data_IF_363498202637
#
_entry.id   IF_363498202637
#
_cell.length_a   1.000
_cell.length_b   1.000
_cell.length_c   1.000
_cell.angle_alpha   90.00
_cell.angle_beta   90.00
_cell.angle_gamma   90.00
#
_symmetry.space_group_name_H-M   'P 1'
#
loop_
_entity.id
_entity.type
_entity.pdbx_description
1 polymer ?
#
# COMPACT_ATOMS: atom_id res chain seq x y z
N UNK A 1 -30.13 -10.16 4.63
CA UNK A 1 -29.25 -9.88 3.48
C UNK A 1 -27.94 -9.29 4.45
N UNK A 2 -26.93 -9.36 4.00
CA UNK A 2 -25.85 -8.95 4.76
C UNK A 2 -24.80 -8.72 3.65
N UNK A 3 -24.85 -7.49 2.77
CA UNK A 3 -23.84 -6.71 2.17
C UNK A 3 -22.94 -6.32 2.79
N UNK A 4 -21.65 -7.66 2.99
CA UNK A 4 -20.74 -6.71 3.25
C UNK A 4 -19.62 -5.79 2.01
N UNK A 5 -19.67 -4.69 2.81
CA UNK A 5 -19.01 -3.79 1.69
C UNK A 5 -17.50 -3.03 2.33
N UNK A 6 -16.39 -3.31 1.70
CA UNK A 6 -15.09 -2.66 2.48
C UNK A 6 -15.21 -0.98 1.51
N UNK A 7 -14.84 -0.59 2.83
CA UNK A 7 -14.88 1.46 2.33
C UNK A 7 -14.30 1.72 1.94
N UNK A 8 -14.16 2.21 0.13
CA UNK A 8 -13.14 3.15 0.00
C UNK A 8 -13.22 4.64 0.07
N UNK A 9 -12.86 5.65 0.23
CA UNK A 9 -13.39 6.68 0.45
C UNK A 9 -12.22 7.62 -0.85
N UNK A 10 -12.37 7.75 -1.87
CA UNK A 10 -12.52 9.09 -2.72
C UNK A 10 -13.58 9.75 -3.24
N UNK A 11 -13.16 11.66 -2.86
CA UNK A 11 -14.34 12.33 -2.90
C UNK A 11 -15.11 12.42 -4.08
N UNK A 12 -14.07 12.63 -5.21
CA UNK A 12 -14.46 12.76 -6.75
C UNK A 12 -15.78 11.90 -6.91
N UNK A 13 -15.57 10.84 -7.05
CA UNK A 13 -16.04 9.70 -7.31
C UNK A 13 -17.62 9.85 -7.05
N UNK A 14 -17.85 10.24 -5.59
CA UNK A 14 -18.85 10.32 -4.52
C UNK A 14 -19.34 11.37 -5.03
N UNK A 15 -18.48 12.40 -5.23
CA UNK A 15 -19.62 13.61 -4.95
C UNK A 15 -20.26 13.87 -6.51
N UNK A 16 -19.55 13.27 -7.57
CA UNK A 16 -20.13 13.24 -9.09
C UNK A 16 -21.35 12.37 -9.01
N UNK A 17 -21.35 11.03 -8.74
CA UNK A 17 -22.25 9.81 -8.19
C UNK A 17 -23.82 10.86 -7.70
N UNK A 18 -23.60 11.24 -6.55
CA UNK A 18 -24.24 11.81 -6.24
C UNK A 18 -25.30 13.29 -6.64
N UNK A 19 -24.29 14.00 -7.07
CA UNK A 19 -24.68 15.50 -8.08
C UNK A 19 -25.64 15.08 -9.16
N UNK A 20 -25.10 13.56 -10.00
CA UNK A 20 -26.22 12.86 -11.06
C UNK A 20 -27.31 12.59 -10.20
N UNK A 21 -27.43 12.42 -9.26
CA UNK A 21 -29.03 11.63 -8.93
C UNK A 21 -29.55 12.60 -8.10
N UNK A 22 -29.06 13.83 -7.79
CA UNK A 22 -29.76 15.45 -7.38
C UNK A 22 -29.57 16.30 -8.51
N UNK A 23 -29.33 15.90 -9.98
CA UNK A 23 -29.31 16.82 -11.12
C UNK A 23 -30.49 16.07 -11.65
N UNK A 24 -31.04 17.31 -12.89
CA UNK A 24 -32.29 16.86 -13.99
C UNK A 24 -31.81 15.82 -14.98
N UNK A 25 -29.87 15.44 -14.72
CA UNK A 25 -29.50 14.66 -16.00
C UNK A 25 -29.94 13.29 -15.26
N UNK A 26 -30.55 12.86 -13.74
CA UNK A 26 -30.51 11.96 -13.37
C UNK A 26 -30.80 10.39 -14.15
N UNK A 27 -31.64 10.75 -15.11
CA UNK A 27 -32.23 9.61 -16.57
C UNK A 27 -30.81 9.21 -17.15
N UNK A 28 -29.78 9.67 -17.17
CA UNK A 28 -28.21 9.83 -18.06
C UNK A 28 -27.42 9.17 -16.63
N UNK A 29 -28.00 8.25 -15.69
CA UNK A 29 -27.25 7.94 -14.57
C UNK A 29 -26.55 7.13 -14.70
N UNK A 30 -27.09 6.00 -15.89
CA UNK A 30 -26.53 4.84 -16.68
C UNK A 30 -25.22 4.99 -17.04
N UNK A 31 -25.34 6.13 -18.47
CA UNK A 31 -23.97 6.55 -18.79
C UNK A 31 -22.94 7.13 -18.45
N UNK A 32 -23.41 7.60 -16.83
CA UNK A 32 -22.34 8.12 -15.94
C UNK A 32 -21.45 7.07 -15.20
N UNK A 33 -22.21 6.15 -14.65
CA UNK A 33 -21.61 5.13 -13.93
C UNK A 33 -21.24 4.12 -14.71
N UNK A 34 -19.85 3.58 -14.08
CA UNK A 34 -20.15 2.13 -14.63
C UNK A 34 -20.48 1.05 -14.20
N UNK A 35 -21.55 1.05 -13.71
CA UNK A 35 -22.52 0.44 -12.94
C UNK A 35 -22.03 -0.76 -11.88
N UNK A 36 -22.88 -1.79 -11.52
CA UNK A 36 -22.93 -2.96 -10.09
C UNK A 36 -22.46 -3.83 -11.29
N UNK A 37 -21.01 -4.74 -10.78
CA UNK A 37 -20.87 -6.10 -11.05
C UNK A 37 -20.63 -6.94 -9.45
N UNK A 38 -21.80 -8.19 -10.11
CA UNK A 38 -22.29 -8.57 -8.93
C UNK A 38 -21.86 -10.49 -9.33
N UNK A 39 -21.43 -11.06 -8.72
CA UNK A 39 -21.05 -13.19 -8.51
C UNK A 39 -21.98 -13.36 -7.48
N UNK A 40 -22.71 -14.77 -7.94
CA UNK A 40 -23.87 -15.33 -7.19
C UNK A 40 -23.26 -16.72 -7.79
N UNK A 41 -23.89 -18.04 -6.79
CA UNK A 41 -23.28 -19.21 -6.65
C UNK A 41 -24.56 -19.82 -7.87
N UNK A 42 -25.85 -19.21 -7.81
CA UNK A 42 -27.02 -19.53 -8.68
C UNK A 42 -27.73 -18.49 -8.68
N UNK A 43 -28.11 -18.21 -10.14
CA UNK A 43 -29.40 -17.27 -10.51
C UNK A 43 -30.57 -18.10 -10.70
N UNK A 44 -31.92 -17.88 -10.58
CA UNK A 44 -32.93 -17.77 -11.54
C UNK A 44 -34.08 -16.91 -11.68
N UNK A 45 -34.66 -17.25 -12.83
CA UNK A 45 -35.46 -16.31 -13.38
C UNK A 45 -36.92 -17.09 -13.96
N UNK A 46 -38.00 -16.19 -13.70
CA UNK A 46 -39.41 -16.66 -14.68
C UNK A 46 -39.27 -16.82 -16.12
N UNK A 47 -39.25 -18.09 -16.66
CA UNK A 47 -38.87 -18.19 -18.18
C UNK A 47 -40.18 -17.82 -19.31
N UNK A 48 -41.14 -17.58 -18.50
CA UNK A 48 -42.65 -17.42 -19.12
C UNK A 48 -42.96 -15.34 -19.22
N UNK A 49 -41.53 -14.54 -18.50
CA UNK A 49 -41.35 -13.39 -18.79
C UNK A 49 -41.02 -12.88 -19.98
N UNK A 50 -41.53 -11.78 -20.55
CA UNK A 50 -40.77 -10.92 -22.11
C UNK A 50 -39.99 -10.19 -21.42
N UNK A 51 -39.41 -9.81 -20.21
CA UNK A 51 -39.30 -8.62 -19.94
C UNK A 51 -38.96 -8.42 -18.53
N UNK A 52 -38.23 -7.58 -18.24
CA UNK A 52 -38.65 -7.11 -16.71
C UNK A 52 -38.47 -8.48 -15.56
N UNK A 53 -37.12 -9.14 -15.67
CA UNK A 53 -36.84 -10.27 -15.54
C UNK A 53 -36.69 -10.39 -13.77
N UNK A 54 -37.98 -11.03 -13.06
CA UNK A 54 -37.59 -11.23 -11.26
C UNK A 54 -36.65 -12.18 -10.77
N UNK A 55 -35.31 -11.57 -10.59
CA UNK A 55 -34.48 -12.95 -10.55
C UNK A 55 -34.28 -13.40 -9.44
N UNK A 56 -34.22 -14.68 -8.65
CA UNK A 56 -33.99 -15.14 -7.49
C UNK A 56 -32.34 -14.88 -7.29
N UNK A 57 -31.55 -15.16 -6.25
CA UNK A 57 -29.97 -15.35 -6.15
C UNK A 57 -29.43 -15.66 -5.22
N UNK A 58 -28.54 -16.84 -5.38
CA UNK A 58 -27.80 -17.05 -3.94
C UNK A 58 -26.11 -17.00 -3.43
N UNK A 59 -26.35 -16.43 -2.71
CA UNK A 59 -25.19 -15.96 -2.43
C UNK A 59 -24.43 -15.09 -3.08
N UNK A 60 -25.41 -13.87 -3.47
CA UNK A 60 -25.06 -12.28 -4.21
C UNK A 60 -23.52 -11.72 -3.41
N UNK A 61 -22.93 -11.42 -4.34
CA UNK A 61 -21.60 -10.75 -3.80
C UNK A 61 -21.27 -9.43 -4.73
N UNK A 62 -20.77 -8.20 -4.37
CA UNK A 62 -20.67 -7.15 -5.35
C UNK A 62 -19.17 -7.27 -5.17
N UNK A 63 -18.26 -7.58 -6.50
CA UNK A 63 -16.86 -7.65 -7.09
C UNK A 63 -16.62 -6.21 -7.65
N UNK A 64 -17.83 -5.38 -7.82
CA UNK A 64 -17.24 -4.00 -8.28
C UNK A 64 -18.72 -3.42 -8.25
N UNK A 65 -18.40 -1.90 -7.89
CA UNK A 65 -19.16 -0.55 -8.23
C UNK A 65 -20.01 -0.66 -6.48
N UNK A 66 -19.27 -1.05 -5.57
CA UNK A 66 -19.81 -1.33 -3.89
C UNK A 66 -19.57 0.79 -3.36
N UNK A 67 -18.79 1.23 -4.13
CA UNK A 67 -18.62 2.89 -3.50
C UNK A 67 -20.50 3.42 -4.32
N UNK A 68 -20.46 2.93 -5.77
CA UNK A 68 -21.87 3.67 -6.23
C UNK A 68 -23.18 3.10 -5.48
N UNK A 69 -23.35 1.87 -5.21
CA UNK A 69 -24.31 0.74 -3.96
C UNK A 69 -24.28 1.98 -3.02
N UNK A 70 -23.17 2.07 -2.48
CA UNK A 70 -23.06 2.72 -0.76
C UNK A 70 -23.53 4.24 -1.23
N UNK A 71 -23.29 4.85 -1.95
CA UNK A 71 -23.41 6.47 -2.17
C UNK A 71 -25.00 6.71 -2.59
N UNK A 72 -25.18 5.06 -4.03
CA UNK A 72 -26.90 5.19 -3.86
C UNK A 72 -27.36 5.18 -2.26
N UNK A 73 -27.32 4.27 -1.62
CA UNK A 73 -27.99 3.88 -0.84
C UNK A 73 -28.20 5.19 0.20
N UNK A 74 -26.76 6.45 0.61
CA UNK A 74 -26.81 7.25 1.14
C UNK A 74 -27.47 8.40 0.70
N UNK A 75 -27.28 8.37 -0.52
CA UNK A 75 -28.45 9.56 -1.56
C UNK A 75 -29.57 8.63 -1.02
N UNK A 76 -30.29 8.02 -0.99
CA UNK A 76 -32.07 7.39 -0.72
C UNK A 76 -32.24 7.65 0.85
N UNK A 77 -31.33 7.95 1.57
CA UNK A 77 -31.13 7.72 3.20
C UNK A 77 -31.30 9.42 3.62
N UNK A 78 -31.27 10.29 2.51
CA UNK A 78 -30.69 11.88 2.56
C UNK A 78 -32.49 12.55 2.83
N UNK A 79 -33.12 13.08 3.82
CA UNK A 79 -33.99 13.45 3.76
C UNK A 79 -34.67 14.53 3.09
N UNK A 80 -33.56 14.94 2.45
CA UNK A 80 -33.49 16.30 1.58
C UNK A 80 -33.95 15.43 0.04
N UNK A 81 -33.44 14.48 -0.13
CA UNK A 81 -33.61 13.69 -1.22
C UNK A 81 -34.87 13.98 -1.96
N UNK A 82 -34.99 14.99 -3.46
CA UNK A 82 -36.01 15.30 -3.76
C UNK A 82 -36.86 14.11 -4.50
N UNK A 83 -37.95 13.44 -4.14
CA UNK A 83 -38.90 12.33 -4.88
C UNK A 83 -39.23 13.13 -5.80
N UNK A 84 -38.83 13.74 -7.06
CA UNK A 84 -39.29 14.41 -8.31
C UNK A 84 -39.70 12.60 -9.01
N UNK A 85 -40.65 12.72 -9.23
CA UNK A 85 -40.97 11.81 -10.56
C UNK A 85 -39.99 11.05 -11.56
N UNK A 86 -38.56 10.80 -11.12
CA UNK A 86 -37.87 10.37 -12.50
C UNK A 86 -36.86 9.27 -11.63
N UNK A 87 -36.69 8.52 -12.59
CA UNK A 87 -36.48 6.85 -12.53
C UNK A 87 -34.68 7.45 -12.77
N UNK A 88 -33.90 6.89 -12.03
CA UNK A 88 -32.50 6.47 -12.15
C UNK A 88 -32.25 4.82 -12.79
N UNK A 89 -31.63 4.72 -13.64
CA UNK A 89 -30.88 3.05 -13.97
C UNK A 89 -29.72 3.16 -14.01
N UNK A 90 -29.21 1.72 -13.35
CA UNK A 90 -27.72 1.34 -12.95
C UNK A 90 -27.54 0.24 -13.66
N UNK A 91 -26.66 -0.17 -14.62
CA UNK A 91 -25.98 -1.20 -15.48
C UNK A 91 -25.75 -1.86 -14.33
N UNK A 92 -26.34 -3.37 -14.45
CA UNK A 92 -26.23 -4.14 -13.43
C UNK A 92 -25.43 -5.79 -13.99
N UNK A 93 -24.39 -6.25 -13.84
CA UNK A 93 -23.75 -7.49 -14.46
C UNK A 93 -23.91 -8.25 -13.23
N UNK A 94 -24.32 -9.46 -13.72
CA UNK A 94 -24.47 -11.01 -12.75
C UNK A 94 -23.94 -11.75 -13.19
N UNK A 95 -22.83 -12.42 -12.78
CA UNK A 95 -21.73 -13.46 -13.33
C UNK A 95 -22.53 -14.80 -12.10
N UNK A 96 -22.83 -15.97 -12.66
CA UNK A 96 -23.04 -17.38 -11.60
C UNK A 96 -21.34 -17.79 -11.92
N UNK A 97 -20.96 -17.89 -10.51
CA UNK A 97 -19.97 -18.82 -10.89
C UNK A 97 -20.01 -20.08 -9.86
N UNK A 98 -19.24 -21.10 -10.16
CA UNK A 98 -19.24 -22.51 -9.66
C UNK A 98 -18.64 -22.28 -8.22
N UNK A 99 -19.52 -22.85 -6.95
CA UNK A 99 -19.30 -22.50 -5.43
C UNK A 99 -18.06 -22.98 -5.15
N UNK A 100 -17.40 -23.75 -5.79
CA UNK A 100 -16.21 -24.53 -5.49
C UNK A 100 -14.70 -24.13 -5.75
N UNK A 101 -15.17 -22.56 -6.66
CA UNK A 101 -13.40 -22.16 -7.49
C UNK A 101 -13.59 -21.01 -6.75
N UNK A 102 -12.78 -20.74 -5.58
CA UNK A 102 -12.67 -19.43 -4.89
C UNK A 102 -11.88 -18.56 -5.88
N UNK A 103 -11.19 -19.63 -6.49
CA UNK A 103 -9.41 -19.12 -6.87
C UNK A 103 -9.78 -18.22 -8.25
N UNK A 104 -11.14 -18.56 -9.28
CA UNK A 104 -11.40 -17.92 -10.54
C UNK A 104 -12.63 -16.78 -10.09
N UNK A 105 -13.09 -16.52 -8.46
CA UNK A 105 -13.98 -15.63 -7.88
C UNK A 105 -12.71 -14.43 -8.08
N UNK A 106 -11.91 -14.91 -7.58
CA UNK A 106 -10.79 -13.87 -6.83
C UNK A 106 -9.90 -13.38 -8.24
N UNK A 107 -9.35 -14.25 -9.30
CA UNK A 107 -9.36 -13.71 -10.89
C UNK A 107 -10.11 -12.91 -10.98
N UNK A 108 -11.26 -13.34 -11.60
CA UNK A 108 -12.40 -12.17 -12.17
C UNK A 108 -12.36 -11.04 -11.15
N UNK A 109 -12.51 -11.03 -10.23
CA UNK A 109 -12.52 -9.55 -9.14
C UNK A 109 -11.55 -8.86 -9.58
N UNK A 110 -10.26 -9.56 -9.55
CA UNK A 110 -8.91 -8.93 -9.59
C UNK A 110 -8.81 -8.36 -11.29
N UNK A 111 -9.16 -9.16 -12.26
CA UNK A 111 -9.51 -8.86 -13.65
C UNK A 111 -10.21 -7.19 -13.91
N UNK A 112 -11.80 -7.82 -13.20
CA UNK A 112 -12.96 -6.37 -13.20
C UNK A 112 -11.79 -5.06 -12.13
N UNK A 113 -11.42 -5.03 -11.33
CA UNK A 113 -10.87 -4.23 -10.96
C UNK A 113 -9.75 -3.57 -11.35
N UNK A 114 -8.97 -4.55 -12.41
CA UNK A 114 -7.97 -3.81 -13.37
C UNK A 114 -8.49 -2.26 -13.93
N UNK A 115 -9.39 -2.08 -14.38
CA UNK A 115 -10.31 -1.14 -15.25
C UNK A 115 -10.68 0.00 -14.43
N UNK A 116 -10.44 -0.43 -13.03
CA UNK A 116 -11.19 1.02 -12.03
C UNK A 116 -9.98 0.57 -10.53
N UNK A 117 -9.30 1.08 -10.21
CA UNK A 117 -7.99 0.97 -9.27
C UNK A 117 -8.41 0.82 -7.87
N UNK A 118 -8.98 -0.60 -7.76
CA UNK A 118 -8.94 -0.83 -6.47
C UNK A 118 -7.65 -1.12 -5.57
N UNK A 119 -7.64 -0.59 -4.88
CA UNK A 119 -6.17 -0.51 -4.45
C UNK A 119 -6.05 -1.77 -3.70
N UNK A 120 -4.84 -2.67 -4.40
CA UNK A 120 -4.09 -3.78 -4.65
C UNK A 120 -3.55 -3.54 -2.38
N UNK A 121 -3.68 -2.59 -2.08
CA UNK A 121 -3.01 -2.28 -0.29
C UNK A 121 -4.59 -2.69 0.20
N UNK A 122 -5.38 -2.12 -0.13
CA UNK A 122 -6.84 -2.79 0.84
C UNK A 122 -7.17 -4.31 0.60
N UNK A 123 -6.95 -4.28 -0.38
CA UNK A 123 -7.20 -6.11 -0.65
C UNK A 123 -6.40 -7.10 0.07
N UNK A 124 -5.04 -6.53 0.07
CA UNK A 124 -4.06 -7.54 0.85
C UNK A 124 -4.37 -6.97 2.20
N UNK A 125 -4.98 -5.85 2.72
CA UNK A 125 -5.27 -5.66 3.81
C UNK A 125 -5.91 -6.83 4.78
N UNK A 126 -6.95 -7.79 4.22
CA UNK A 126 -7.06 -8.78 4.61
C UNK A 126 -6.40 -10.19 4.64
N UNK A 127 -5.37 -10.11 4.20
CA UNK A 127 -4.40 -11.57 4.15
C UNK A 127 -4.41 -11.63 5.32
N UNK A 128 -3.75 -13.36 6.00
CA UNK A 128 -3.51 -13.88 6.94
C UNK A 128 -2.03 -13.12 7.45
N UNK A 129 -1.44 -13.16 6.44
CA UNK A 129 0.33 -12.22 7.07
C UNK A 129 -0.11 -10.84 7.51
N UNK A 130 -0.66 -10.27 6.93
CA UNK A 130 -1.14 -8.61 7.46
C UNK A 130 -1.37 -9.00 8.62
N UNK A 131 -2.79 -9.99 8.82
CA UNK A 131 -3.10 -10.06 10.21
C UNK A 131 -2.27 -9.97 11.63
N UNK A 132 -1.43 -11.25 10.46
CA UNK A 132 -0.55 -11.41 12.25
C UNK A 132 0.55 -10.50 12.20
N UNK A 133 1.29 -10.39 11.59
CA UNK A 133 2.04 -8.92 11.56
C UNK A 133 1.08 -7.88 12.14
N UNK A 134 0.09 -7.94 12.36
CA UNK A 134 -0.71 -6.68 13.19
C UNK A 134 -0.77 -7.10 14.71
N UNK A 135 -1.01 -8.35 14.87
CA UNK A 135 -1.27 -8.52 16.28
C UNK A 135 0.64 -9.17 16.92
N UNK A 136 1.45 -9.38 15.93
CA UNK A 136 3.02 -9.39 16.38
C UNK A 136 3.42 -8.13 16.96
N UNK A 137 2.87 -7.22 15.91
CA UNK A 137 3.70 -5.89 16.08
C UNK A 137 2.98 -4.97 17.58
N UNK A 138 1.77 -5.76 17.83
CA UNK A 138 1.16 -4.63 18.78
C UNK A 138 1.90 -5.09 20.28
N UNK A 139 2.30 -6.60 20.18
CA UNK A 139 2.80 -7.15 21.11
C UNK A 139 4.52 -6.65 21.35
N UNK A 140 5.10 -5.69 20.67
CA UNK A 140 6.02 -5.25 20.75
C UNK A 140 5.84 -3.70 20.93
N UNK A 141 4.74 -3.12 20.88
CA UNK A 141 4.50 -1.90 21.73
C UNK A 141 4.41 -0.73 20.39
N UNK A 142 3.96 -1.07 19.49
CA UNK A 142 3.93 -0.67 18.09
C UNK A 142 2.56 -0.88 17.64
N UNK A 143 1.86 -0.12 16.66
CA UNK A 143 0.76 -0.15 16.53
C UNK A 143 0.63 -0.15 14.60
N UNK A 144 0.05 -1.68 14.33
CA UNK A 144 0.42 -1.53 12.58
C UNK A 144 -1.00 -1.70 11.91
N UNK A 145 -0.65 -0.49 11.03
CA UNK A 145 -2.20 0.08 10.43
C UNK A 145 -2.28 -0.73 9.16
N UNK A 146 -2.94 -1.73 9.02
CA UNK A 146 -3.17 -2.76 7.22
C UNK A 146 -4.20 -1.37 6.37
N UNK A 147 -5.35 -0.82 6.98
CA UNK A 147 -6.62 0.04 5.97
C UNK A 147 -5.94 1.21 6.23
N UNK A 148 -6.64 2.03 5.21
CA UNK A 148 -6.17 3.23 5.46
C UNK A 148 -7.24 3.80 6.13
N UNK A 149 -7.03 5.06 7.14
CA UNK A 149 -8.01 5.68 7.79
C UNK A 149 -7.62 7.21 7.87
N UNK A 150 -8.71 8.04 7.90
CA UNK A 150 -8.43 9.59 7.43
C UNK A 150 -8.19 10.34 9.07
N UNK A 151 -8.12 9.99 10.13
CA UNK A 151 -8.00 9.88 11.43
C UNK A 151 -6.28 10.11 12.26
N UNK A 152 -6.07 11.28 12.22
CA UNK A 152 -5.41 11.87 13.83
C UNK A 152 -4.02 11.33 13.66
N UNK A 153 -2.67 11.92 13.98
CA UNK A 153 -2.10 12.42 14.92
C UNK A 153 -0.81 10.98 14.38
N UNK A 154 0.10 11.39 13.75
CA UNK A 154 0.97 10.22 13.43
C UNK A 154 1.80 10.46 14.44
N UNK A 155 1.80 9.33 15.48
CA UNK A 155 2.82 8.92 16.29
C UNK A 155 3.95 8.09 15.75
N UNK A 156 5.04 8.14 16.57
CA UNK A 156 6.24 7.19 16.23
C UNK A 156 5.92 5.83 16.14
N UNK A 157 5.29 5.27 16.82
CA UNK A 157 4.53 4.33 17.51
C UNK A 157 3.85 3.59 16.10
N UNK A 158 3.08 3.88 15.34
CA UNK A 158 2.16 3.96 14.30
C UNK A 158 3.10 3.50 12.89
N UNK A 159 2.72 2.09 12.67
CA UNK A 159 3.16 1.69 11.37
C UNK A 159 2.26 1.52 10.15
N UNK A 160 2.12 2.42 9.08
CA UNK A 160 0.62 2.06 8.04
C UNK A 160 1.78 0.67 7.12
N UNK A 161 0.85 -0.20 6.38
CA UNK A 161 1.63 -1.13 6.02
C UNK A 161 2.12 -0.52 4.34
N UNK A 162 1.68 0.78 3.93
CA UNK A 162 2.78 0.96 2.56
C UNK A 162 4.22 1.65 3.32
N UNK A 163 4.11 2.25 4.91
CA UNK A 163 5.11 2.64 4.75
C UNK A 163 6.30 1.20 5.77
N UNK A 164 5.60 0.35 5.96
CA UNK A 164 5.93 -0.83 6.20
C UNK A 164 6.72 -1.68 5.06
N UNK A 165 5.65 -1.76 3.66
CA UNK A 165 6.36 -2.24 2.33
C UNK A 165 7.49 -1.08 2.01
N UNK A 166 7.75 -0.14 1.69
CA UNK A 166 9.19 0.94 1.28
C UNK A 166 10.14 0.31 2.59
N UNK A 167 9.84 0.49 3.63
CA UNK A 167 10.85 0.20 4.59
C UNK A 167 11.61 -1.14 4.46
N UNK A 168 10.82 -2.21 4.15
CA UNK A 168 11.05 -3.67 4.32
C UNK A 168 11.99 -3.82 2.86
N UNK A 169 11.72 -3.28 1.84
CA UNK A 169 11.98 -3.25 0.44
C UNK A 169 13.51 -2.51 0.37
N UNK A 170 13.32 -1.18 0.93
CA UNK A 170 14.40 -0.48 1.29
C UNK A 170 15.88 -1.29 2.02
N UNK A 171 15.34 -1.76 3.08
CA UNK A 171 16.45 -2.21 4.40
C UNK A 171 16.58 -3.94 3.98
N UNK A 172 15.42 -4.36 4.12
CA UNK A 172 15.70 -6.43 4.16
C UNK A 172 16.13 -6.65 3.17
N UNK A 173 15.24 -6.46 1.84
CA UNK A 173 15.21 -6.72 0.53
C UNK A 173 16.29 -6.10 -0.30
N UNK A 174 17.24 -4.96 0.24
CA UNK A 174 18.04 -4.01 -0.50
C UNK A 174 17.92 -3.75 -1.87
N UNK A 175 16.75 -3.53 -1.86
CA UNK A 175 15.45 -2.67 -3.28
C UNK A 175 15.28 -1.69 -3.00
N UNK A 176 16.33 -0.46 -2.53
CA UNK A 176 16.24 0.61 -2.24
C UNK A 176 14.88 1.93 -3.21
N UNK A 177 15.98 1.60 -5.15
CA UNK A 177 14.86 2.07 -5.74
C UNK A 177 13.21 1.94 -6.02
N UNK A 178 13.20 0.12 -5.82
CA UNK A 178 11.80 0.09 -6.01
C UNK A 178 11.19 -0.08 -4.81
N UNK A 179 11.58 0.55 -3.43
CA UNK A 179 10.96 0.99 -2.28
C UNK A 179 10.16 2.34 -2.94
N UNK A 180 11.69 2.89 -3.34
CA UNK A 180 11.04 4.42 -3.71
C UNK A 180 10.54 4.86 -4.84
N UNK A 181 10.27 4.11 -5.60
CA UNK A 181 9.97 4.92 -6.82
C UNK A 181 8.79 3.93 -7.29
N UNK A 182 8.15 2.27 -7.20
CA UNK A 182 7.36 1.46 -7.28
C UNK A 182 6.87 1.01 -6.60
N UNK A 183 5.60 2.65 -6.11
CA UNK A 183 4.90 2.29 -4.84
C UNK A 183 3.57 1.58 -5.09
N UNK A 184 3.05 1.94 -6.63
CA UNK A 184 2.13 1.41 -6.86
C UNK A 184 2.06 -0.35 -6.99
N UNK A 185 3.25 -0.76 -7.11
CA UNK A 185 3.75 -2.01 -7.23
C UNK A 185 3.98 -3.49 -5.50
N UNK A 186 4.32 -2.09 -5.20
CA UNK A 186 4.53 -3.29 -3.66
C UNK A 186 3.66 -3.82 -3.08
N UNK A 187 2.11 -3.71 -3.29
CA UNK A 187 0.77 -4.50 -3.16
C UNK A 187 0.07 -5.09 -4.29
N UNK A 188 0.92 -5.41 -5.18
CA UNK A 188 1.23 -5.93 -6.36
C UNK A 188 1.88 -7.16 -6.73
N UNK A 189 2.59 -6.67 -7.96
CA UNK A 189 4.28 -7.73 -7.96
C UNK A 189 5.00 -7.82 -7.05
N UNK A 190 4.97 -6.95 -6.39
CA UNK A 190 6.46 -6.69 -5.36
C UNK A 190 5.99 -7.18 -3.87
N UNK A 191 4.90 -7.80 -3.57
CA UNK A 191 3.85 -8.29 -2.61
C UNK A 191 4.38 -8.84 -2.28
N UNK A 192 4.92 -10.17 -2.58
CA UNK A 192 5.30 -11.27 -1.96
C UNK A 192 7.32 -11.27 -2.20
N UNK A 193 7.24 -10.39 -2.47
CA UNK A 193 9.11 -10.15 -2.04
C UNK A 193 8.91 -8.84 -0.96
N UNK A 194 8.19 -8.44 -0.60
CA UNK A 194 8.14 -7.54 0.25
C UNK A 194 7.74 -8.61 1.84
N UNK A 195 6.76 -9.18 1.81
CA UNK A 195 6.21 -9.48 3.02
C UNK A 195 6.26 -11.62 2.57
N UNK A 196 7.07 -11.47 3.09
CA UNK A 196 7.54 -12.97 3.32
C UNK A 196 7.01 -13.86 4.42
N UNK A 197 6.33 -15.06 4.16
CA UNK A 197 6.07 -15.91 5.27
C UNK A 197 7.07 -15.83 6.86
N UNK A 198 7.90 -15.89 6.03
CA UNK A 198 9.09 -15.59 7.41
C UNK A 198 9.21 -14.22 7.98
N UNK A 199 8.40 -13.48 7.22
CA UNK A 199 8.83 -12.36 8.40
C UNK A 199 8.26 -11.62 9.49
N UNK A 200 8.83 -11.58 10.31
CA UNK A 200 8.51 -11.16 11.60
C UNK A 200 8.32 -9.89 12.34
N UNK A 201 7.46 -9.06 12.85
CA UNK A 201 7.10 -7.63 13.92
C UNK A 201 8.57 -7.27 14.52
N UNK A 202 9.48 -8.18 14.63
CA UNK A 202 11.03 -6.94 15.14
C UNK A 202 11.89 -7.03 13.69
N UNK A 203 11.47 -7.55 12.74
CA UNK A 203 12.14 -7.06 11.62
C UNK A 203 11.88 -5.72 10.97
N UNK A 204 9.82 -6.32 10.59
CA UNK A 204 9.64 -4.86 10.56
C UNK A 204 9.70 -4.03 11.13
N UNK A 205 9.64 -3.52 12.59
CA UNK A 205 9.75 -2.39 13.44
C UNK A 205 10.82 -1.79 12.85
N UNK A 206 12.44 -2.65 13.18
CA UNK A 206 13.51 -2.28 13.08
C UNK A 206 13.59 -1.40 11.20
N UNK A 207 12.90 -2.13 10.45
CA UNK A 207 13.33 -1.25 9.23
C UNK A 207 12.78 -0.21 8.98
N UNK A 208 11.41 0.12 9.66
CA UNK A 208 10.55 1.19 9.94
C UNK A 208 11.19 2.53 10.50
N UNK A 209 11.96 1.97 11.68
CA UNK A 209 12.62 3.00 12.18
C UNK A 209 13.77 3.81 11.36
N UNK A 210 14.87 2.42 10.70
CA UNK A 210 15.82 2.76 10.33
C UNK A 210 15.67 4.13 8.95
N UNK A 211 14.32 3.53 8.34
CA UNK A 211 14.19 4.24 7.02
C UNK A 211 13.48 5.70 7.65
N UNK A 212 12.88 5.68 8.77
CA UNK A 212 12.59 6.93 9.46
C UNK A 212 13.30 7.87 9.56
N UNK A 213 14.59 7.82 10.54
CA UNK A 213 15.44 8.69 10.48
C UNK A 213 16.18 8.77 8.87
N UNK A 214 16.28 8.28 7.68
CA UNK A 214 16.41 8.66 6.56
C UNK A 214 15.60 9.71 5.83
N UNK A 215 14.69 9.32 6.23
CA UNK A 215 13.26 10.08 5.44
C UNK A 215 12.88 11.30 5.96
N UNK A 216 12.78 11.42 7.38
CA UNK A 216 13.28 12.26 8.26
C UNK A 216 14.24 13.42 8.27
N UNK A 217 15.62 12.67 7.71
CA UNK A 217 16.47 13.69 7.32
C UNK A 217 16.40 14.06 6.16
N UNK A 218 16.19 13.74 5.12
CA UNK A 218 15.61 14.08 3.80
C UNK A 218 14.85 14.91 3.49
N UNK A 219 13.49 14.86 4.90
CA UNK A 219 12.78 16.27 4.73
C UNK A 219 13.21 17.25 5.14
N UNK A 220 13.67 16.97 5.96
CA UNK A 220 14.45 18.41 6.98
C UNK A 220 16.29 18.32 6.63
N UNK A 221 16.50 18.29 5.98
CA UNK A 221 18.39 18.21 5.67
C UNK A 221 18.97 19.39 6.60
N UNK A 222 19.69 19.19 7.36
CA UNK A 222 21.02 20.21 7.64
C UNK A 222 21.83 20.99 6.76
N UNK A 223 22.01 21.67 7.33
CA UNK A 223 23.53 22.61 6.01
C UNK A 223 24.34 22.12 5.74
N UNK A 224 24.71 21.05 6.56
CA UNK A 224 26.24 20.14 6.35
C UNK A 224 25.83 19.15 5.82
N UNK A 225 24.38 18.69 5.19
CA UNK A 225 24.49 17.62 4.68
C UNK A 225 24.77 17.50 3.20
N UNK A 226 24.88 16.56 2.51
CA UNK A 226 25.89 16.32 1.20
C UNK A 226 24.14 16.20 0.59
N UNK A 227 24.30 16.80 -0.37
CA UNK A 227 23.07 16.98 -1.69
C UNK A 227 22.40 15.39 -2.30
N UNK A 228 22.81 13.93 -1.90
CA UNK A 228 22.56 12.85 -2.25
C UNK A 228 21.34 12.71 -0.89
N UNK A 229 21.73 13.78 0.04
CA UNK A 229 20.67 12.86 1.30
C UNK A 229 19.10 13.66 0.69
N UNK A 230 18.84 14.41 0.05
CA UNK A 230 17.63 14.65 -0.61
C UNK A 230 17.03 13.74 -1.64
N UNK A 231 17.62 12.78 -2.13
CA UNK A 231 17.38 11.68 -2.88
C UNK A 231 17.58 10.45 -2.69
N UNK A 232 18.39 10.33 -1.51
CA UNK A 232 19.06 9.12 -0.86
C UNK A 232 18.16 8.35 -0.21
N UNK A 233 17.13 8.75 0.49
CA UNK A 233 16.73 8.16 1.97
C UNK A 233 16.30 6.51 1.97
N UNK A 234 16.06 5.92 0.85
CA UNK A 234 15.84 4.25 0.69
C UNK A 234 17.35 3.64 0.52
N UNK A 235 18.36 4.61 0.15
CA UNK A 235 19.55 3.66 -0.29
C UNK A 235 20.66 3.87 1.22
N UNK A 236 20.34 5.56 1.80
CA UNK A 236 20.30 5.26 3.55
C UNK A 236 20.54 4.20 4.29
N UNK A 237 18.95 4.53 4.38
CA UNK A 237 18.04 3.35 5.45
C UNK A 237 18.78 1.50 5.25
N UNK A 238 19.01 1.63 3.73
CA UNK A 238 19.48 0.31 3.55
C UNK A 238 20.80 -0.05 3.91
N UNK A 239 21.79 1.02 3.75
CA UNK A 239 23.38 0.79 4.48
C UNK A 239 23.05 1.01 5.91
N UNK A 240 22.34 1.63 6.33
CA UNK A 240 21.80 1.70 8.03
C UNK A 240 21.61 0.53 8.49
N UNK A 241 21.02 -0.20 7.71
CA UNK A 241 20.22 -1.70 8.23
C UNK A 241 21.31 -2.63 8.59
N UNK A 242 22.11 -2.71 7.16
CA UNK A 242 23.39 -3.34 7.35
C UNK A 242 24.45 -3.02 8.64
N UNK A 243 24.40 -1.67 8.63
CA UNK A 243 25.20 -1.29 9.70
C UNK A 243 24.63 -1.97 11.04
N UNK A 244 23.54 -2.03 11.13
CA UNK A 244 23.09 -2.18 12.28
C UNK A 244 23.49 -4.03 13.16
N UNK A 245 23.01 -4.18 11.78
CA UNK A 245 23.16 -5.90 11.35
C UNK A 245 25.05 -6.37 11.89
N UNK A 246 25.66 -5.43 11.71
CA UNK A 246 27.16 -6.05 11.21
C UNK A 246 27.24 -5.41 13.19
N UNK A 247 26.70 -4.40 13.73
CA UNK A 247 27.14 -3.73 15.32
C UNK A 247 26.81 -5.39 15.95
N UNK A 248 25.20 -6.20 16.15
CA UNK A 248 24.71 -6.72 16.37
C UNK A 248 25.46 -8.03 16.23
N UNK A 249 26.61 -8.48 15.62
CA UNK A 249 26.84 -9.65 14.42
C UNK A 249 25.35 -10.59 14.56
N UNK A 250 24.74 -10.29 13.56
CA UNK A 250 23.76 -10.64 13.15
C UNK A 250 23.80 -10.88 11.63
N UNK A 251 22.38 -11.67 11.06
CA UNK A 251 22.14 -12.29 9.82
C UNK A 251 20.74 -11.46 10.30
N UNK A 252 19.96 -11.11 9.04
CA UNK A 252 18.77 -10.67 9.00
C UNK A 252 17.56 -11.53 9.47
N UNK A 253 17.79 -13.19 9.19
CA UNK A 253 16.80 -14.20 9.16
C UNK A 253 17.01 -14.24 11.08
N UNK A 254 18.12 -13.52 11.96
CA UNK A 254 18.45 -13.97 13.07
C UNK A 254 17.56 -12.39 13.77
N UNK A 255 17.13 -11.81 13.61
CA UNK A 255 16.63 -10.86 14.29
C UNK A 255 15.09 -11.27 14.78
N UNK A 256 14.55 -10.95 15.79
CA UNK A 256 13.57 -11.71 16.44
C UNK A 256 13.25 -10.85 17.58
N UNK A 257 12.23 -11.48 18.40
CA UNK A 257 11.72 -10.95 19.82
C UNK A 257 12.88 -10.88 20.50
N UNK A 258 14.13 -11.22 20.36
CA UNK A 258 14.61 -11.62 21.64
C UNK A 258 16.00 -10.66 21.50
N UNK A 259 16.12 -10.52 20.75
CA UNK A 259 17.37 -9.31 20.63
C UNK A 259 16.63 -7.62 19.51
N UNK A 260 15.36 -8.04 20.11
CA UNK A 260 14.29 -6.65 19.13
C UNK A 260 14.41 -5.46 20.58
N UNK A 261 14.96 -5.68 21.52
CA UNK A 261 15.00 -4.35 22.30
C UNK A 261 16.77 -4.26 22.46
N UNK A 262 18.01 -5.20 22.51
CA UNK A 262 19.38 -5.02 21.84
C UNK A 262 19.06 -3.85 20.50
N UNK A 263 18.72 -4.59 19.71
CA UNK A 263 18.39 -3.52 18.17
C UNK A 263 17.48 -1.99 18.25
N UNK A 264 16.14 -1.86 19.42
CA UNK A 264 15.58 -0.60 19.39
C UNK A 264 16.47 -0.10 20.38
N UNK A 265 17.52 -0.06 21.04
CA UNK A 265 18.15 0.48 22.23
C UNK A 265 19.65 0.95 20.61
N UNK A 266 20.11 0.12 20.52
CA UNK A 266 21.53 0.73 19.36
C UNK A 266 20.64 1.82 18.23
N UNK A 267 19.37 1.45 18.36
CA UNK A 267 19.39 2.20 16.81
C UNK A 267 18.70 3.59 17.70
N UNK A 268 18.20 3.91 18.78
CA UNK A 268 17.73 4.94 19.60
C UNK A 268 19.12 5.95 20.22
N UNK A 269 20.32 5.23 20.54
CA UNK A 269 21.46 5.47 20.61
C UNK A 269 22.44 5.86 19.62
N UNK A 270 22.18 5.26 18.28
CA UNK A 270 23.55 5.50 17.37
C UNK A 270 22.43 5.90 16.26
N UNK A 271 21.44 6.13 16.26
CA UNK A 271 20.83 6.50 14.60
C UNK A 271 21.25 7.47 13.71
N UNK A 272 21.93 8.47 14.33
CA UNK A 272 22.27 9.72 13.63
C UNK A 272 23.93 9.12 13.62
N UNK A 273 24.30 8.56 13.98
CA UNK A 273 25.97 7.76 13.52
C UNK A 273 25.81 7.02 12.67
N UNK A 274 24.67 5.74 12.26
CA UNK A 274 24.33 5.04 11.41
C UNK A 274 24.01 5.89 10.06
N UNK A 275 23.17 6.75 10.56
CA UNK A 275 23.07 7.58 9.04
C UNK A 275 23.78 8.33 8.84
N UNK A 276 25.04 9.17 9.24
CA UNK A 276 26.20 9.83 8.65
C UNK A 276 27.10 8.83 8.38
N UNK A 277 27.32 7.24 9.10
CA UNK A 277 28.11 6.62 8.09
C UNK A 277 27.44 5.62 7.03
N UNK A 278 26.37 5.97 6.84
CA UNK A 278 25.42 5.59 5.80
C UNK A 278 25.64 6.28 4.35
N UNK A 279 25.74 8.02 5.17
CA UNK A 279 25.35 8.83 4.09
C UNK A 279 26.91 8.63 3.53
N UNK A 280 27.96 8.38 3.98
CA UNK A 280 29.45 8.46 3.65
C UNK A 280 29.74 7.00 2.54
N UNK A 281 29.11 6.49 2.93
CA UNK A 281 29.01 4.99 1.25
C UNK A 281 28.32 5.21 0.56
N UNK A 282 27.38 6.10 0.80
CA UNK A 282 26.62 6.41 -0.43
C UNK A 282 27.25 7.45 -1.21
N UNK A 283 28.40 8.28 -0.81
CA UNK A 283 28.92 9.33 -1.23
C UNK A 283 30.58 8.66 -1.92
N UNK A 284 30.93 7.28 -1.31
CA UNK A 284 31.86 6.35 -1.48
C UNK A 284 31.48 6.10 -3.42
N UNK A 285 30.46 5.63 -3.12
CA UNK A 285 29.41 4.76 -4.04
C UNK A 285 29.65 5.50 -5.58
N UNK A 286 28.91 6.94 -5.08
CA UNK A 286 28.58 8.04 -5.74
C UNK A 286 29.95 8.43 -6.84
N UNK A 287 31.42 8.64 -5.79
CA UNK A 287 32.39 8.63 -6.52
C UNK A 287 33.37 7.58 -6.82
N UNK A 288 33.19 6.53 -7.07
CA UNK A 288 32.83 5.12 -7.12
C UNK A 288 32.58 5.50 -9.21
N UNK A 289 31.09 5.49 -9.03
CA UNK A 289 30.36 5.80 -10.37
C UNK A 289 30.76 6.85 -11.26
N UNK A 290 31.43 8.20 -10.21
CA UNK A 290 31.76 9.34 -11.26
C UNK A 290 33.00 10.22 -11.17
N UNK A 291 33.38 8.96 -10.65
CA UNK A 291 35.07 9.74 -10.44
C UNK A 291 34.82 11.00 -9.53
N UNK A 292 35.77 12.56 -9.65
CA UNK A 292 35.66 13.58 -9.12
C UNK A 292 34.79 14.52 -9.90
N UNK A 293 34.18 14.14 -10.30
CA UNK A 293 33.09 15.20 -11.08
C UNK A 293 32.08 15.56 -10.80
N UNK A 294 31.97 16.75 -10.78
CA UNK A 294 30.54 17.55 -10.39
C UNK A 294 29.44 16.82 -10.81
N UNK A 295 28.55 16.28 -9.99
CA UNK A 295 27.40 15.57 -9.92
C UNK A 295 26.33 17.27 -9.91
N UNK A 296 25.40 16.58 -11.43
CA UNK A 296 23.99 17.57 -11.26
C UNK A 296 22.90 17.44 -9.88
N UNK A 297 22.04 17.57 -9.57
CA UNK A 297 20.69 17.43 -8.79
C UNK A 297 19.98 16.34 -9.87
N UNK A 298 20.06 17.00 -11.18
CA UNK A 298 19.54 15.84 -12.56
C UNK A 298 20.60 14.49 -12.74
N UNK A 299 21.32 14.58 -12.53
CA UNK A 299 22.08 12.74 -12.71
C UNK A 299 22.05 12.22 -11.43
N UNK A 300 22.59 12.66 -10.41
CA UNK A 300 21.79 12.82 -8.79
C UNK A 300 20.44 11.72 -9.05
N UNK A 301 19.54 12.60 -9.21
CA UNK A 301 18.23 11.67 -9.01
C UNK A 301 17.95 10.73 -10.04
N UNK A 302 18.94 10.65 -11.31
CA UNK A 302 18.75 9.65 -11.89
C UNK A 302 18.89 8.38 -12.19
N UNK A 303 20.32 8.59 -11.07
CA UNK A 303 21.00 7.48 -10.20
C UNK A 303 20.61 6.59 -9.73
N UNK A 304 19.76 7.65 -8.37
CA UNK A 304 18.80 6.89 -7.42
C UNK A 304 17.57 6.40 -7.97
N UNK A 305 17.12 6.68 -9.08
CA UNK A 305 16.11 6.34 -9.73
C UNK A 305 16.16 4.54 -9.98
N UNK A 306 17.05 5.01 -11.35
CA UNK A 306 17.71 3.69 -11.90
C UNK A 306 18.08 2.44 -11.20
N UNK A 307 19.11 3.15 -10.23
CA UNK A 307 19.47 1.55 -8.68
C UNK A 307 20.80 1.69 -8.81
N UNK A 308 21.66 2.53 -10.05
CA UNK A 308 22.80 2.29 -10.31
C UNK A 308 24.25 2.44 -8.95
N UNK A 309 23.38 2.58 -7.88
CA UNK A 309 24.43 2.53 -7.14
C UNK A 309 24.13 1.05 -5.83
N UNK A 310 23.73 0.63 -6.39
CA UNK A 310 23.30 -0.76 -5.58
C UNK A 310 24.20 -1.78 -5.43
N UNK A 311 24.63 -2.01 -6.89
CA UNK A 311 26.04 -3.22 -7.27
C UNK A 311 27.31 -2.43 -5.83
N UNK A 312 27.71 -1.13 -6.43
CA UNK A 312 28.51 -0.75 -5.53
C UNK A 312 28.64 -0.41 -4.10
N UNK A 313 27.52 -0.32 -3.51
CA UNK A 313 27.27 -0.48 -2.09
C UNK A 313 27.56 -1.51 -1.26
N UNK A 314 27.21 -2.77 -2.29
CA UNK A 314 26.70 -3.83 -1.74
C UNK A 314 28.59 -4.74 -1.68
N UNK A 315 29.38 -3.48 -2.40
CA UNK A 315 30.71 -3.93 -2.59
C UNK A 315 31.27 -2.66 -1.11
N UNK A 316 31.14 -1.70 -1.10
CA UNK A 316 31.42 -1.07 0.33
C UNK A 316 30.93 -1.78 1.52
N UNK A 317 33.07 -2.13 1.99
CA UNK A 317 32.94 -2.48 3.09
C UNK A 317 32.41 -1.34 4.17
N UNK A 318 31.38 -2.14 5.51
CA UNK A 318 30.57 -1.01 6.23
C UNK A 318 31.64 -0.89 7.42
N UNK A 319 31.56 0.25 7.63
CA UNK A 319 32.90 0.92 8.55
C UNK A 319 32.20 0.56 10.29
#
# INVERSE_FOLDING_TARGET
MRCRYLGLQGNRVKEGIRDTLNSDEKNNFYFYNNGITLTCDSFSHNALQNGDYQIRVENLQIINGGQTCMTIFKTLQDANFCQQNTQAYVLVRLYQLPSDNEDLVQKITYATNSQNPVDLRDLRANDNLQQRLEMDIQQLGFNYRRKRFDTGARSTTEITSGVAAEAILAVWRQKPHQAKFFTREHFGKLYNVIFTEQLNAAQVIIAVQLYRIAENRRKRPHPSDPACVRYGSCFIAMQMGKGLLKKMNLQMKEINHRNFEDANHLINQNGDNYFDDSVRDVQKALQALYGNQEISLQQLSATFRRGDLIEKLQQVEIH
#
